data_IF_375760039924
#
_entry.id   IF_375760039924
#
_cell.length_a   1.000
_cell.length_b   1.000
_cell.length_c   1.000
_cell.angle_alpha   90.00
_cell.angle_beta   90.00
_cell.angle_gamma   90.00
#
_symmetry.space_group_name_H-M   'P 1'
#
loop_
_entity.id
_entity.type
_entity.pdbx_description
1 polymer ?
#
# COMPACT_ATOMS: atom_id res chain seq x y z
N UNK A 1 15.06 21.68 33.76
CA UNK A 1 14.99 20.31 33.62
C UNK A 1 14.89 20.06 32.48
N UNK A 2 15.99 19.58 31.87
CA UNK A 2 16.13 19.66 30.21
C UNK A 2 15.84 17.62 29.94
N UNK A 3 14.97 17.86 28.95
CA UNK A 3 14.78 15.72 28.64
C UNK A 3 15.88 15.89 27.54
N UNK A 4 16.46 14.31 27.89
CA UNK A 4 17.61 14.24 26.93
C UNK A 4 16.58 13.29 25.91
N UNK A 5 16.37 13.48 24.93
CA UNK A 5 15.29 13.08 24.08
C UNK A 5 16.35 12.20 23.23
N UNK A 6 16.26 10.73 23.40
CA UNK A 6 16.83 9.57 22.81
C UNK A 6 16.86 9.75 21.43
N UNK A 7 17.64 9.54 20.26
CA UNK A 7 17.99 9.04 19.02
C UNK A 7 16.48 8.43 18.20
N UNK A 8 15.61 7.28 19.26
CA UNK A 8 14.79 6.44 19.23
C UNK A 8 12.92 7.39 19.13
N UNK A 9 13.47 7.95 19.58
CA UNK A 9 12.72 8.68 20.40
C UNK A 9 12.10 10.23 19.25
N UNK A 10 13.27 10.36 19.24
CA UNK A 10 13.15 11.65 17.63
C UNK A 10 13.00 11.28 16.61
N UNK A 11 13.40 9.86 16.61
CA UNK A 11 12.86 9.01 14.83
C UNK A 11 11.30 8.69 14.93
N UNK A 12 10.60 8.70 16.31
CA UNK A 12 9.78 8.38 16.12
C UNK A 12 8.68 9.36 16.15
N UNK A 13 8.64 10.62 16.43
CA UNK A 13 8.72 11.70 16.40
C UNK A 13 8.13 12.33 15.12
N UNK A 14 9.71 12.21 14.47
CA UNK A 14 9.93 12.67 13.13
C UNK A 14 8.74 11.90 12.08
N UNK A 15 8.62 10.87 12.64
CA UNK A 15 7.49 9.24 11.63
C UNK A 15 6.26 10.50 11.80
N UNK A 16 6.05 10.02 13.01
CA UNK A 16 4.64 10.69 13.33
C UNK A 16 3.98 12.05 12.75
N UNK A 17 5.30 13.09 12.83
CA UNK A 17 5.01 14.53 11.80
C UNK A 17 4.50 14.27 10.32
N UNK A 18 5.70 13.45 9.95
CA UNK A 18 5.48 12.42 8.61
C UNK A 18 3.81 12.29 8.28
N UNK A 19 3.70 11.25 8.32
CA UNK A 19 2.41 10.75 8.49
C UNK A 19 1.11 11.46 8.59
N UNK A 20 1.05 12.46 10.07
CA UNK A 20 -0.03 13.37 10.17
C UNK A 20 0.31 14.28 8.54
N UNK A 21 1.61 14.67 8.33
CA UNK A 21 1.26 15.49 7.58
C UNK A 21 1.20 15.02 5.86
N UNK A 22 1.31 13.99 5.80
CA UNK A 22 0.91 13.32 4.29
C UNK A 22 -0.70 13.14 4.52
N UNK A 23 -1.26 12.74 6.03
CA UNK A 23 -2.66 12.76 5.96
C UNK A 23 -3.27 13.73 5.47
N UNK A 24 -3.29 14.94 6.08
CA UNK A 24 -3.41 16.09 6.12
C UNK A 24 -3.06 17.16 4.93
N UNK A 25 -2.16 16.93 4.57
CA UNK A 25 -2.25 17.68 2.72
C UNK A 25 -2.80 16.79 1.80
N UNK A 26 -3.10 14.85 1.70
CA UNK A 26 -3.69 14.46 0.79
C UNK A 26 -5.19 15.02 0.98
N UNK A 27 -5.58 14.71 2.52
CA UNK A 27 -6.85 15.24 2.42
C UNK A 27 -7.74 16.71 1.82
N UNK A 28 -6.68 17.89 1.55
CA UNK A 28 -6.83 18.62 1.43
C UNK A 28 -6.73 19.15 0.15
N UNK A 29 -5.66 18.16 -0.77
CA UNK A 29 -4.82 18.80 -1.98
C UNK A 29 -5.90 17.49 -3.27
N UNK A 30 -5.97 16.63 -2.69
CA UNK A 30 -7.09 15.66 -3.13
C UNK A 30 -8.16 15.49 -3.00
N UNK A 31 -9.06 15.16 -1.66
CA UNK A 31 -9.83 14.53 -1.25
C UNK A 31 -11.06 15.55 -1.65
N UNK A 32 -10.62 16.63 -1.29
CA UNK A 32 -11.79 18.02 -0.81
C UNK A 32 -12.61 18.34 -1.94
N UNK A 33 -11.92 18.30 -3.23
CA UNK A 33 -13.22 18.49 -4.18
C UNK A 33 -13.00 17.03 -5.42
N UNK A 34 -12.39 15.73 -5.44
CA UNK A 34 -12.49 14.55 -5.77
C UNK A 34 -12.93 13.67 -5.27
N UNK A 35 -14.02 13.59 -4.22
CA UNK A 35 -14.63 12.49 -4.22
C UNK A 35 -14.59 11.44 -4.39
N UNK A 36 -15.33 11.64 -6.13
CA UNK A 36 -15.32 10.48 -6.86
C UNK A 36 -13.94 9.45 -7.70
N UNK A 37 -12.88 10.53 -7.03
CA UNK A 37 -11.60 9.88 -7.89
C UNK A 37 -11.04 8.79 -7.02
N UNK A 38 -11.45 8.54 -5.85
CA UNK A 38 -10.81 7.14 -5.15
C UNK A 38 -11.97 6.20 -4.38
N UNK A 39 -11.42 5.01 -4.11
CA UNK A 39 -12.41 4.12 -3.59
C UNK A 39 -12.50 4.33 -1.96
N UNK A 40 -13.85 4.60 -1.57
CA UNK A 40 -13.32 5.44 -0.08
C UNK A 40 -13.09 4.53 1.18
N UNK A 41 -12.62 3.03 0.86
CA UNK A 41 -12.34 2.25 1.69
C UNK A 41 -10.37 2.53 1.82
N UNK A 42 -10.05 3.03 0.42
CA UNK A 42 -8.86 3.29 0.34
C UNK A 42 -8.55 4.87 1.13
N UNK A 43 -9.36 5.50 1.39
CA UNK A 43 -9.46 6.95 1.96
C UNK A 43 -9.46 6.62 3.03
N UNK A 44 -10.08 5.62 3.84
CA UNK A 44 -10.62 5.58 5.16
C UNK A 44 -9.25 4.96 5.74
N UNK A 45 -8.95 3.93 5.45
CA UNK A 45 -7.41 3.19 5.81
C UNK A 45 -6.32 4.01 5.78
N UNK A 46 -6.31 5.20 4.86
CA UNK A 46 -5.36 6.16 4.56
C UNK A 46 -5.30 6.91 5.96
N UNK A 47 -6.33 7.26 6.94
CA UNK A 47 -6.45 8.01 8.00
C UNK A 47 -6.03 7.41 9.27
N UNK A 48 -6.28 5.46 9.25
CA UNK A 48 -6.60 4.78 10.19
C UNK A 48 -5.04 3.88 10.37
N UNK A 49 -4.28 3.76 9.33
CA UNK A 49 -3.20 2.74 9.23
C UNK A 49 -1.95 3.46 9.30
N UNK A 50 -1.12 4.05 10.33
CA UNK A 50 0.36 4.41 10.46
C UNK A 50 0.98 3.63 9.05
N UNK A 51 1.24 2.41 9.72
CA UNK A 51 2.17 1.33 9.18
C UNK A 51 1.48 1.42 7.63
N UNK A 52 0.63 1.82 6.86
CA UNK A 52 0.17 1.82 5.22
C UNK A 52 0.59 3.01 5.01
N UNK A 53 0.51 4.25 5.44
CA UNK A 53 1.32 5.44 5.05
C UNK A 53 2.69 5.65 5.32
N UNK A 54 2.87 4.66 6.58
CA UNK A 54 5.03 5.08 6.32
C UNK A 54 5.40 4.02 5.36
N UNK A 55 4.56 2.78 5.02
CA UNK A 55 4.97 2.33 3.92
C UNK A 55 5.52 3.26 2.66
N UNK A 56 4.57 3.85 2.01
CA UNK A 56 4.63 4.86 1.40
C UNK A 56 5.78 5.80 1.45
N UNK A 57 5.88 6.15 2.74
CA UNK A 57 6.81 7.31 2.92
C UNK A 57 8.28 6.44 2.89
N UNK A 58 8.28 5.44 3.15
CA UNK A 58 9.43 4.42 2.72
C UNK A 58 9.68 4.39 1.65
N UNK A 59 8.79 3.89 0.60
CA UNK A 59 9.65 3.70 -0.61
C UNK A 59 9.72 5.12 -1.47
N UNK A 60 9.46 6.49 -0.92
CA UNK A 60 9.47 7.63 -1.36
C UNK A 60 10.53 8.15 -0.31
N UNK A 61 11.42 7.84 0.19
CA UNK A 61 12.65 8.16 1.29
C UNK A 61 12.04 9.13 2.22
N UNK A 62 10.73 9.16 2.39
CA UNK A 62 10.18 10.09 3.41
C UNK A 62 10.12 11.77 3.05
N UNK A 63 10.00 11.93 1.39
CA UNK A 63 9.08 12.70 0.94
C UNK A 63 8.00 12.75 0.59
N UNK A 64 7.63 13.91 1.21
CA UNK A 64 6.33 13.72 1.34
C UNK A 64 5.42 14.04 -0.26
N UNK A 65 5.77 15.16 -0.71
CA UNK A 65 5.37 15.39 -1.84
C UNK A 65 5.21 14.44 -3.05
N UNK A 66 6.78 13.47 -3.10
CA UNK A 66 6.71 12.25 -3.84
C UNK A 66 5.86 10.95 -3.16
N UNK A 67 5.32 10.94 -1.96
CA UNK A 67 4.83 10.04 -1.56
C UNK A 67 2.86 10.77 -2.06
N UNK A 68 3.01 11.92 -1.69
CA UNK A 68 1.44 12.28 -2.12
C UNK A 68 1.29 11.67 -3.38
N UNK A 69 2.31 11.67 -4.35
CA UNK A 69 1.88 11.44 -5.92
C UNK A 69 1.73 9.80 -6.39
N UNK A 70 2.49 9.11 -5.41
CA UNK A 70 2.35 7.84 -5.43
C UNK A 70 1.04 7.44 -4.61
N UNK A 71 0.54 8.07 -3.38
CA UNK A 71 -1.05 7.52 -3.46
C UNK A 71 -1.61 7.88 -4.45
N UNK A 72 -1.81 9.25 -4.99
CA UNK A 72 -2.84 9.44 -5.84
C UNK A 72 -2.75 8.45 -7.17
N UNK A 73 -1.71 8.20 -7.58
CA UNK A 73 -1.57 7.54 -8.74
C UNK A 73 -1.56 5.41 -8.00
N UNK A 74 -1.80 5.75 -7.01
CA UNK A 74 -2.25 4.17 -6.57
C UNK A 74 -3.38 4.03 -6.09
N UNK A 75 -3.84 4.86 -5.83
CA UNK A 75 -5.80 5.21 -5.23
C UNK A 75 -6.56 4.97 -6.45
N UNK A 76 -6.40 5.36 -7.25
CA UNK A 76 -6.60 5.89 -8.95
C UNK A 76 -6.78 4.21 -9.58
N UNK A 77 -5.63 3.83 -9.55
CA UNK A 77 -5.02 2.79 -10.12
C UNK A 77 -6.01 1.28 -9.44
N UNK A 78 -5.75 1.33 -8.05
CA UNK A 78 -6.78 0.70 -6.99
C UNK A 78 -8.62 0.66 -7.55
N UNK A 79 -9.09 2.30 -7.42
CA UNK A 79 -10.44 2.09 -7.62
C UNK A 79 -10.56 1.58 -9.10
N UNK A 80 -9.95 1.70 -9.98
CA UNK A 80 -10.03 1.51 -11.60
C UNK A 80 -10.14 -0.18 -12.11
N UNK A 81 -9.57 -0.45 -10.82
CA UNK A 81 -8.82 -2.47 -11.30
C UNK A 81 -10.15 -3.22 -10.11
N UNK A 82 -10.92 -2.28 -9.28
CA UNK A 82 -11.30 -2.86 -8.46
C UNK A 82 -10.96 -3.69 -7.65
N UNK A 83 -9.89 -3.31 -6.87
CA UNK A 83 -9.07 -3.91 -6.07
C UNK A 83 -9.21 -4.82 -4.66
N UNK A 84 -10.11 -3.74 -4.29
CA UNK A 84 -10.94 -4.00 -2.43
C UNK A 84 -12.14 -4.84 -2.93
N UNK A 85 -12.58 -5.29 -4.57
CA UNK A 85 -13.57 -6.45 -4.44
C UNK A 85 -12.87 -7.67 -5.39
N UNK A 86 -11.77 -7.40 -5.34
CA UNK A 86 -11.02 -9.09 -6.41
C UNK A 86 -11.47 -9.84 -4.92
N UNK A 87 -11.47 -10.86 -5.10
CA UNK A 87 -12.13 -12.34 -4.87
C UNK A 87 -11.89 -13.37 -5.53
N UNK A 88 -11.36 -14.43 -5.12
CA UNK A 88 -10.82 -15.99 -5.60
C UNK A 88 -11.59 -15.27 -6.98
N UNK A 89 -12.57 -15.63 -6.88
CA UNK A 89 -13.52 -15.70 -8.38
C UNK A 89 -12.97 -14.94 -9.62
N UNK A 90 -12.76 -13.65 -9.21
CA UNK A 90 -11.87 -12.76 -9.85
C UNK A 90 -10.67 -13.09 -10.73
N UNK A 91 -10.10 -14.23 -9.94
CA UNK A 91 -8.92 -14.61 -10.65
C UNK A 91 -8.72 -15.61 -11.49
N UNK A 92 -8.68 -15.53 -13.14
CA UNK A 92 -8.90 -16.93 -14.36
C UNK A 92 -8.51 -17.98 -13.61
N UNK A 93 -9.15 -18.65 -13.54
CA UNK A 93 -8.99 -20.16 -12.91
C UNK A 93 -7.67 -21.35 -13.32
N UNK A 94 -7.57 -20.47 -14.88
CA UNK A 94 -6.06 -20.61 -15.75
C UNK A 94 -5.04 -20.62 -14.76
N UNK A 95 -4.99 -19.45 -14.30
CA UNK A 95 -3.76 -18.84 -13.97
C UNK A 95 -3.43 -19.55 -12.71
N UNK A 96 -4.40 -20.48 -11.81
CA UNK A 96 -3.88 -21.16 -11.03
C UNK A 96 -4.35 -22.66 -11.13
N UNK A 97 -4.76 -23.13 -12.24
CA UNK A 97 -4.23 -24.43 -12.79
C UNK A 97 -2.81 -24.60 -13.12
N UNK A 98 -2.65 -23.63 -13.89
CA UNK A 98 -0.97 -23.31 -14.83
C UNK A 98 0.18 -23.75 -13.23
N UNK A 99 -0.23 -23.42 -12.56
CA UNK A 99 0.81 -23.67 -11.44
C UNK A 99 1.44 -22.34 -11.49
N UNK A 100 1.33 -20.89 -12.03
CA UNK A 100 2.41 -20.00 -11.95
C UNK A 100 2.84 -19.59 -10.75
N UNK A 101 1.54 -19.40 -9.81
CA UNK A 101 1.77 -18.68 -8.19
C UNK A 101 1.61 -19.85 -7.68
N UNK A 102 2.03 -20.10 -6.37
CA UNK A 102 1.27 -20.73 -4.78
C UNK A 102 1.73 -19.81 -3.41
N UNK A 103 0.59 -20.33 -2.50
CA UNK A 103 1.03 -19.65 -1.34
C UNK A 103 1.59 -20.70 -0.60
N UNK A 104 2.88 -20.52 -0.37
CA UNK A 104 3.67 -21.16 0.18
C UNK A 104 3.90 -21.26 1.88
N UNK A 105 2.92 -21.49 2.95
CA UNK A 105 3.27 -21.16 4.00
C UNK A 105 3.38 -20.01 4.44
N UNK A 106 3.95 -19.61 5.61
CA UNK A 106 3.97 -18.38 6.03
C UNK A 106 5.96 -18.42 6.67
N UNK A 107 6.36 -17.13 6.48
CA UNK A 107 7.83 -16.69 6.87
C UNK A 107 7.86 -16.70 8.55
N UNK A 108 8.77 -16.23 9.29
CA UNK A 108 9.31 -16.33 10.36
C UNK A 108 8.86 -15.55 11.11
N UNK A 109 7.94 -13.98 10.44
CA UNK A 109 7.39 -12.90 10.71
C UNK A 109 5.65 -12.97 10.21
N UNK A 110 5.22 -14.47 10.00
CA UNK A 110 3.84 -14.70 9.74
C UNK A 110 3.49 -13.88 8.93
N UNK A 111 4.55 -13.20 7.42
CA UNK A 111 3.94 -13.27 6.28
C UNK A 111 4.04 -14.61 5.44
N UNK A 112 2.70 -14.08 4.40
CA UNK A 112 2.39 -15.24 3.51
C UNK A 112 3.89 -15.13 2.33
N UNK A 113 4.50 -16.59 2.32
CA UNK A 113 5.06 -16.79 1.18
C UNK A 113 4.57 -16.84 -0.02
N UNK A 114 4.94 -16.25 -1.00
CA UNK A 114 4.24 -16.50 -2.44
C UNK A 114 5.61 -17.04 -3.48
N UNK A 115 5.13 -18.34 -3.85
CA UNK A 115 6.29 -18.88 -5.26
C UNK A 115 5.97 -18.60 -6.40
N UNK A 116 6.43 -17.93 -7.26
CA UNK A 116 6.50 -17.95 -8.65
C UNK A 116 7.06 -18.50 -9.68
N UNK A 117 6.47 -19.82 -10.51
CA UNK A 117 7.57 -20.64 -11.30
C UNK A 117 7.57 -20.35 -12.40
N UNK A 118 8.35 -19.29 -12.74
CA UNK A 118 8.86 -18.26 -13.92
C UNK A 118 9.07 -19.11 -15.40
N UNK A 119 8.38 -20.48 -15.64
CA UNK A 119 8.21 -21.40 -16.41
C UNK A 119 7.21 -22.02 -16.41
N UNK A 120 6.46 -21.18 -17.39
CA UNK A 120 4.91 -21.84 -17.96
C UNK A 120 4.99 -21.92 -19.11
N UNK A 121 4.96 -23.34 -19.48
CA UNK A 121 5.03 -23.91 -21.06
C UNK A 121 3.62 -23.06 -21.97
N UNK A 122 4.22 -22.02 -23.13
CA UNK A 122 2.94 -21.47 -23.56
C UNK A 122 2.63 -22.21 -24.47
N UNK A 123 1.52 -22.81 -24.38
CA UNK A 123 0.39 -23.66 -25.66
C UNK A 123 0.11 -23.21 -26.45
N UNK A 124 0.46 -22.49 -27.24
CA UNK A 124 -0.09 -21.84 -28.41
C UNK A 124 -1.00 -22.81 -28.92
N UNK A 125 -2.39 -23.08 -29.66
CA UNK A 125 -3.21 -23.81 -30.40
C UNK A 125 -2.89 -24.44 -31.08
#
# INVERSE_FOLDING_TARGET
MSTTTTIAEYQAQNKAKLISEVRRRFEAEYVTDKSDKYDSRDVERLQQDDNWVESYLAWRHNVVDETLKMLDESFQWRKEMAVNDLTEVSIPRWLLEIGGIYLHGYDKRRQQVILDQGEVPYKRP
#
